data_IF_783056077665
#
_entry.id   IF_783056077665
#
_cell.length_a   1.000
_cell.length_b   1.000
_cell.length_c   1.000
_cell.angle_alpha   90.00
_cell.angle_beta   90.00
_cell.angle_gamma   90.00
#
_symmetry.space_group_name_H-M   'P 1'
#
loop_
_entity.id
_entity.type
_entity.pdbx_description
1 polymer ?
#
# COMPACT_ATOMS: atom_id res chain seq x y z
N UNK A 1 0.46 50.02 -29.07
CA UNK A 1 0.21 48.92 -28.00
C UNK A 1 -1.27 50.13 -27.02
N UNK A 2 -2.07 49.25 -26.33
CA UNK A 2 -2.83 49.90 -25.20
C UNK A 2 -2.61 49.12 -23.98
N UNK A 3 -2.54 49.93 -22.73
CA UNK A 3 -2.05 49.68 -21.35
C UNK A 3 -0.61 49.20 -21.09
N UNK A 4 -0.16 48.68 -19.88
CA UNK A 4 1.42 48.73 -19.94
C UNK A 4 2.54 47.97 -20.32
N UNK A 5 3.34 48.06 -20.53
CA UNK A 5 4.83 46.99 -20.45
C UNK A 5 4.70 46.37 -21.92
N UNK A 6 4.42 46.83 -22.26
CA UNK A 6 4.09 46.06 -23.70
C UNK A 6 5.20 46.48 -25.23
N UNK A 7 5.98 45.09 -25.21
CA UNK A 7 6.83 44.95 -26.78
C UNK A 7 6.35 44.67 -27.86
N UNK A 8 6.27 45.14 -29.01
CA UNK A 8 5.61 44.58 -30.20
C UNK A 8 4.61 45.77 -30.66
N UNK A 9 3.51 45.41 -31.28
CA UNK A 9 2.66 46.21 -31.93
C UNK A 9 1.20 45.58 -32.33
N UNK A 10 0.45 46.81 -31.46
CA UNK A 10 -0.93 46.33 -31.19
C UNK A 10 -1.35 45.54 -30.17
N UNK A 11 -0.60 45.30 -29.08
CA UNK A 11 -0.46 44.61 -27.83
C UNK A 11 -1.66 45.41 -27.20
N UNK A 12 -2.83 44.77 -25.94
CA UNK A 12 -3.71 45.02 -25.26
C UNK A 12 -3.35 44.56 -24.03
N UNK A 13 -3.96 45.17 -23.14
CA UNK A 13 -3.17 44.70 -21.46
C UNK A 13 -1.64 44.94 -21.19
N UNK A 14 -1.44 44.37 -20.39
CA UNK A 14 0.22 44.55 -19.64
C UNK A 14 1.28 43.36 -20.21
N UNK A 15 2.29 43.87 -20.09
CA UNK A 15 3.68 42.75 -20.17
C UNK A 15 3.69 42.01 -21.42
N UNK A 16 3.00 42.15 -22.37
CA UNK A 16 2.73 41.18 -23.42
C UNK A 16 4.19 41.67 -24.64
N UNK A 17 4.61 40.46 -25.38
CA UNK A 17 5.84 40.68 -26.40
C UNK A 17 5.05 39.97 -27.73
N UNK A 18 5.22 41.01 -28.61
CA UNK A 18 4.59 40.30 -30.13
C UNK A 18 3.92 40.87 -30.70
N UNK A 19 2.91 40.67 -30.87
CA UNK A 19 1.44 41.04 -32.43
C UNK A 19 0.30 40.61 -31.69
N UNK A 20 -0.92 41.46 -31.70
CA UNK A 20 -2.35 41.19 -32.02
C UNK A 20 -2.18 40.78 -30.33
N UNK A 21 -1.84 40.45 -29.27
CA UNK A 21 -1.65 40.07 -28.04
C UNK A 21 -2.91 40.93 -27.04
N UNK A 22 -3.47 40.26 -26.40
CA UNK A 22 -4.83 40.53 -25.58
C UNK A 22 -4.46 39.84 -24.16
N UNK A 23 -4.81 40.77 -22.91
CA UNK A 23 -4.54 40.19 -21.77
C UNK A 23 -3.24 40.71 -20.99
N UNK A 24 -2.33 39.37 -20.66
CA UNK A 24 -1.08 39.74 -19.71
C UNK A 24 -0.24 38.50 -19.89
N UNK A 25 1.23 39.12 -20.22
CA UNK A 25 1.94 38.07 -20.10
C UNK A 25 2.51 37.29 -21.14
N UNK A 26 1.94 37.59 -22.59
CA UNK A 26 1.75 36.57 -23.41
C UNK A 26 3.25 36.74 -24.54
N UNK A 27 3.41 36.24 -24.90
CA UNK A 27 4.93 36.16 -26.46
C UNK A 27 4.23 35.03 -27.28
N UNK A 28 4.30 36.28 -28.44
CA UNK A 28 3.83 35.83 -29.70
C UNK A 28 3.16 36.09 -30.66
N UNK A 29 1.89 35.91 -30.90
CA UNK A 29 1.07 36.16 -32.64
C UNK A 29 -0.67 36.50 -31.80
N UNK A 30 -1.64 36.82 -31.42
CA UNK A 30 -2.66 37.17 -31.38
C UNK A 30 -3.48 36.02 -30.12
N UNK A 31 -2.66 35.58 -28.92
CA UNK A 31 -2.61 34.92 -28.11
C UNK A 31 -3.73 36.14 -27.30
N UNK A 32 -4.63 35.10 -26.42
CA UNK A 32 -5.80 35.69 -25.79
C UNK A 32 -5.88 35.10 -24.01
N UNK A 33 -5.71 35.62 -23.17
CA UNK A 33 -5.49 35.59 -22.08
C UNK A 33 -4.13 36.09 -21.15
N UNK A 34 -3.55 35.20 -20.72
CA UNK A 34 -2.32 35.24 -19.90
C UNK A 34 -1.54 34.00 -20.19
N UNK A 35 0.16 34.68 -19.89
CA UNK A 35 0.90 33.60 -20.09
C UNK A 35 1.17 32.58 -21.18
N UNK A 36 0.66 33.41 -22.10
CA UNK A 36 0.66 32.09 -23.56
C UNK A 36 1.82 32.56 -24.40
N UNK A 37 2.41 31.46 -25.16
CA UNK A 37 3.21 31.44 -26.10
C UNK A 37 3.27 30.72 -27.27
N UNK A 38 3.40 31.34 -27.80
CA UNK A 38 3.40 31.06 -29.75
C UNK A 38 1.91 31.71 -30.07
N UNK A 39 1.26 31.23 -30.64
CA UNK A 39 0.24 31.52 -32.09
C UNK A 39 -1.44 31.66 -31.50
N UNK A 40 -2.25 32.43 -31.48
CA UNK A 40 -3.70 31.98 -31.71
C UNK A 40 -3.82 30.95 -29.83
N UNK A 41 -3.37 31.35 -29.35
CA UNK A 41 -3.88 30.65 -28.22
C UNK A 41 -5.25 31.15 -27.08
N UNK A 42 -6.25 30.89 -26.38
CA UNK A 42 -6.73 31.46 -26.02
C UNK A 42 -7.24 30.98 -24.24
N UNK A 43 -7.06 31.03 -23.41
CA UNK A 43 -6.94 30.98 -21.92
C UNK A 43 -5.85 31.60 -20.99
N UNK A 44 -4.92 30.46 -20.23
CA UNK A 44 -3.64 30.77 -19.59
C UNK A 44 -2.46 29.65 -19.99
N UNK A 45 -1.68 29.87 -20.26
CA UNK A 45 -0.45 29.39 -19.94
C UNK A 45 -0.06 28.23 -21.06
N UNK A 46 -0.38 28.41 -22.87
CA UNK A 46 -0.25 27.60 -23.36
C UNK A 46 1.09 27.72 -24.13
N UNK A 47 1.24 26.92 -24.84
CA UNK A 47 2.63 26.38 -25.90
C UNK A 47 2.43 26.07 -26.57
N UNK A 48 2.49 26.93 -27.89
CA UNK A 48 2.15 26.37 -29.54
C UNK A 48 1.25 27.31 -30.10
N UNK A 49 0.55 26.72 -30.89
CA UNK A 49 -0.86 27.10 -31.73
C UNK A 49 -2.12 26.53 -31.29
N UNK A 50 -3.35 27.49 -31.30
CA UNK A 50 -4.36 27.30 -31.66
C UNK A 50 -4.96 26.40 -30.25
N UNK A 51 -4.28 26.45 -29.08
CA UNK A 51 -5.10 25.92 -28.24
C UNK A 51 -5.86 26.99 -27.02
N UNK A 52 -7.28 26.06 -27.63
CA UNK A 52 -8.37 26.43 -26.59
C UNK A 52 -8.10 25.94 -25.36
N UNK A 53 -8.27 27.06 -23.85
CA UNK A 53 -8.05 26.08 -22.42
C UNK A 53 -6.86 26.31 -21.87
N UNK A 54 -6.24 25.55 -21.14
CA UNK A 54 -5.27 26.08 -20.32
C UNK A 54 -3.96 25.06 -20.28
N UNK A 55 -2.98 25.63 -20.28
CA UNK A 55 -1.36 24.69 -19.75
C UNK A 55 -1.75 23.43 -20.69
N UNK A 56 -1.85 23.67 -22.30
CA UNK A 56 -1.59 22.71 -23.19
C UNK A 56 0.34 23.46 -24.03
N UNK A 57 0.36 22.10 -24.64
CA UNK A 57 2.29 21.82 -25.21
C UNK A 57 1.29 21.41 -26.83
N UNK A 58 2.04 22.14 -27.52
CA UNK A 58 1.85 21.57 -28.64
C UNK A 58 0.51 22.56 -29.75
N UNK A 59 -0.08 21.86 -30.65
CA UNK A 59 -1.38 22.70 -31.41
C UNK A 59 -2.36 22.25 -31.47
N UNK A 60 -3.10 23.18 -31.99
CA UNK A 60 -4.63 22.47 -31.92
C UNK A 60 -5.02 21.28 -30.80
N UNK A 61 -5.23 21.73 -29.48
CA UNK A 61 -5.72 20.80 -28.42
C UNK A 61 -6.50 22.41 -27.57
N UNK A 62 -7.62 21.18 -27.43
CA UNK A 62 -8.73 21.83 -27.01
C UNK A 62 -9.19 21.78 -25.20
N UNK A 63 -9.26 22.07 -24.32
CA UNK A 63 -9.00 21.79 -22.56
C UNK A 63 -7.81 22.15 -21.91
N UNK A 64 -7.13 21.13 -21.09
CA UNK A 64 -5.99 21.92 -20.28
C UNK A 64 -5.20 20.44 -20.20
N UNK A 65 -3.83 20.95 -19.85
CA UNK A 65 -2.67 20.33 -20.09
C UNK A 65 -2.68 18.97 -20.69
N UNK A 66 -2.68 19.41 -22.41
CA UNK A 66 -2.48 18.02 -23.15
C UNK A 66 -1.24 18.64 -24.09
N UNK A 67 -0.28 17.40 -24.34
CA UNK A 67 0.62 17.38 -25.02
C UNK A 67 1.08 16.82 -26.09
N UNK A 68 0.72 17.60 -27.35
CA UNK A 68 1.02 16.95 -28.51
C UNK A 68 0.00 17.85 -29.49
N UNK A 69 -0.45 16.73 -30.26
CA UNK A 69 -1.41 17.56 -31.29
C UNK A 69 -3.05 17.27 -31.18
N UNK A 70 -3.78 18.06 -31.74
CA UNK A 70 -5.32 17.99 -31.87
C UNK A 70 -5.71 16.67 -30.92
N UNK A 71 -5.43 17.30 -29.14
CA UNK A 71 -6.37 16.50 -28.50
C UNK A 71 -7.35 17.34 -27.92
N UNK A 72 -8.49 16.60 -27.50
CA UNK A 72 -10.00 17.36 -26.91
C UNK A 72 -9.77 16.64 -25.73
N UNK A 73 -10.45 17.28 -24.33
CA UNK A 73 -10.05 17.20 -23.25
C UNK A 73 -8.89 17.00 -22.37
N UNK A 74 -8.22 16.49 -21.46
CA UNK A 74 -7.26 17.16 -20.47
C UNK A 74 -6.20 15.92 -20.16
N UNK A 75 -5.10 16.37 -20.13
CA UNK A 75 -3.76 15.48 -19.62
C UNK A 75 -3.77 14.65 -20.81
N UNK A 76 -4.01 14.52 -22.33
CA UNK A 76 -3.53 13.78 -23.38
C UNK A 76 -2.41 14.07 -23.55
N UNK A 77 -1.19 12.95 -23.78
CA UNK A 77 -0.44 12.52 -24.51
C UNK A 77 -0.05 12.12 -26.09
N UNK A 78 0.09 12.95 -27.26
CA UNK A 78 0.39 12.26 -27.99
C UNK A 78 -0.79 12.89 -29.45
N UNK A 79 -1.46 12.20 -30.65
CA UNK A 79 -2.74 13.24 -31.65
C UNK A 79 -3.80 12.58 -31.80
N UNK A 80 -4.19 13.42 -31.63
CA UNK A 80 -6.02 13.04 -31.87
C UNK A 80 -6.68 12.42 -30.66
N UNK A 81 -6.14 12.62 -29.65
CA UNK A 81 -7.56 11.85 -28.35
C UNK A 81 -8.34 12.61 -28.17
N UNK A 82 -9.12 12.29 -27.55
CA UNK A 82 -10.73 12.45 -26.88
C UNK A 82 -10.90 12.18 -25.78
N UNK A 83 -10.99 12.43 -24.55
CA UNK A 83 -11.17 12.47 -23.31
C UNK A 83 -9.91 12.24 -22.70
N UNK A 84 -9.51 11.96 -21.50
CA UNK A 84 -8.67 12.23 -20.51
C UNK A 84 -7.71 11.53 -20.28
N UNK A 85 -6.37 11.80 -20.03
CA UNK A 85 -5.48 10.88 -19.41
C UNK A 85 -4.79 9.99 -20.54
N UNK A 86 -5.25 10.03 -21.93
CA UNK A 86 -4.72 9.16 -22.69
C UNK A 86 -3.22 9.22 -23.26
N UNK A 87 -2.78 8.27 -23.42
CA UNK A 87 -1.59 8.02 -24.26
C UNK A 87 -1.52 7.64 -25.56
N UNK A 88 -0.90 8.09 -26.54
CA UNK A 88 -0.57 7.60 -28.15
C UNK A 88 -1.62 7.82 -28.84
N UNK A 89 -2.22 7.96 -29.63
CA UNK A 89 -3.44 8.44 -31.06
C UNK A 89 -4.60 7.75 -31.40
N UNK A 90 -5.59 8.61 -31.90
CA UNK A 90 -6.62 8.49 -32.38
C UNK A 90 -7.48 7.71 -31.18
N UNK A 91 -7.40 7.67 -29.75
CA UNK A 91 -8.34 7.26 -28.62
C UNK A 91 -9.40 8.00 -28.26
N UNK A 92 -10.38 7.02 -28.40
CA UNK A 92 -11.74 7.90 -27.68
C UNK A 92 -11.85 7.30 -25.98
N UNK A 93 -12.30 8.08 -25.20
CA UNK A 93 -12.23 7.58 -23.76
C UNK A 93 -11.14 7.78 -22.85
N UNK A 94 -10.81 7.68 -21.80
CA UNK A 94 -10.32 7.76 -21.31
C UNK A 94 -9.20 7.12 -20.77
N UNK A 95 -7.94 7.22 -20.22
CA UNK A 95 -7.20 6.48 -19.55
C UNK A 95 -6.67 5.21 -20.39
N UNK A 96 -6.52 5.57 -21.65
CA UNK A 96 -6.35 4.33 -22.56
C UNK A 96 -4.56 4.65 -22.89
N UNK A 97 -3.83 3.42 -23.28
CA UNK A 97 -2.58 3.74 -23.63
C UNK A 97 -2.43 2.72 -25.10
N UNK A 98 -1.93 3.25 -26.58
CA UNK A 98 -1.80 2.95 -27.56
C UNK A 98 -2.82 3.20 -28.63
N UNK A 99 -3.17 2.97 -29.42
CA UNK A 99 -4.02 3.66 -30.60
C UNK A 99 -5.12 3.09 -30.65
N UNK A 100 -6.11 4.20 -31.18
CA UNK A 100 -7.40 3.61 -32.11
C UNK A 100 -7.97 3.09 -31.03
N UNK A 101 -7.91 3.51 -29.74
CA UNK A 101 -8.88 2.91 -28.58
C UNK A 101 -10.46 3.54 -28.79
N UNK A 102 -11.50 3.05 -28.44
CA UNK A 102 -12.94 3.35 -28.13
C UNK A 102 -13.22 3.68 -27.01
N UNK A 103 -12.82 2.87 -25.79
CA UNK A 103 -13.41 2.45 -24.52
C UNK A 103 -12.68 3.26 -23.18
N UNK A 104 -12.38 3.12 -22.46
CA UNK A 104 -11.76 3.42 -21.16
C UNK A 104 -10.78 2.50 -20.56
N UNK A 105 -9.23 2.44 -20.08
CA UNK A 105 -8.49 1.56 -19.69
C UNK A 105 -8.12 0.69 -20.57
N UNK A 106 -8.00 0.86 -21.51
CA UNK A 106 -7.30 0.15 -22.71
C UNK A 106 -5.86 -0.14 -22.72
N UNK A 107 -5.07 -1.13 -23.73
CA UNK A 107 -4.05 -0.99 -23.69
C UNK A 107 -2.91 -0.77 -22.30
N UNK A 108 -3.55 -1.13 -21.11
CA UNK A 108 -2.69 -1.07 -19.82
C UNK A 108 -2.12 -2.67 -19.46
N UNK A 109 -1.51 -2.20 -18.94
CA UNK A 109 -0.90 -3.53 -18.90
C UNK A 109 -1.08 -4.32 -17.53
N UNK A 110 -1.20 -5.47 -17.36
CA UNK A 110 -1.63 -6.21 -16.12
C UNK A 110 -1.15 -8.26 -15.80
N UNK A 111 -0.58 -8.21 -14.22
CA UNK A 111 0.79 -9.03 -14.35
C UNK A 111 0.55 -9.44 -12.92
N UNK A 112 -0.36 -11.02 -13.12
CA UNK A 112 -0.68 -11.64 -11.59
C UNK A 112 0.19 -13.10 -11.79
N UNK A 113 0.52 -12.87 -10.32
CA UNK A 113 1.18 -14.38 -10.10
C UNK A 113 0.70 -14.93 -8.67
N UNK A 114 0.72 -16.11 -8.55
CA UNK A 114 -0.34 -16.71 -7.43
C UNK A 114 0.53 -18.50 -7.43
N UNK A 115 0.56 -18.62 -6.29
CA UNK A 115 1.34 -19.78 -5.69
C UNK A 115 0.72 -20.55 -4.55
N UNK A 116 0.06 -21.53 -4.33
CA UNK A 116 -0.54 -22.13 -3.37
C UNK A 116 0.73 -23.14 -2.68
N UNK A 117 0.63 -23.01 -1.58
CA UNK A 117 1.46 -24.18 -0.67
C UNK A 117 0.31 -25.06 -0.29
N UNK A 118 0.21 -26.44 -0.73
CA UNK A 118 -0.55 -27.24 -0.37
C UNK A 118 -0.60 -27.49 1.38
N UNK A 119 -2.08 -28.03 1.96
CA UNK A 119 -1.88 -28.33 3.84
C UNK A 119 -0.31 -29.04 3.84
N UNK A 120 -0.27 -28.80 4.75
CA UNK A 120 1.10 -29.81 5.77
C UNK A 120 0.09 -30.41 6.48
N UNK A 121 -0.26 -31.97 6.25
CA UNK A 121 -0.39 -32.40 7.56
C UNK A 121 0.63 -32.89 8.63
N UNK A 122 -0.03 -32.66 9.82
CA UNK A 122 1.14 -32.69 11.11
C UNK A 122 0.28 -34.23 11.74
N UNK A 123 0.92 -34.76 12.61
CA UNK A 123 0.73 -35.89 13.80
C UNK A 123 1.84 -35.51 14.64
N UNK A 124 1.04 -35.51 15.89
CA UNK A 124 1.95 -35.78 17.17
C UNK A 124 1.31 -36.63 17.77
N UNK A 125 2.37 -36.97 18.83
CA UNK A 125 1.87 -38.80 19.66
C UNK A 125 2.59 -38.19 20.94
N UNK A 126 2.07 -38.09 22.04
CA UNK A 126 2.69 -38.07 23.30
C UNK A 126 2.35 -39.35 24.25
N UNK A 127 3.10 -39.86 24.60
CA UNK A 127 3.17 -40.65 25.51
C UNK A 127 3.43 -41.06 26.31
N UNK A 128 3.22 -41.18 27.64
CA UNK A 128 3.41 -41.39 29.30
C UNK A 128 2.96 -42.39 30.24
N UNK A 129 3.84 -43.14 30.86
CA UNK A 129 3.66 -43.95 31.74
C UNK A 129 3.35 -43.07 33.29
N UNK A 130 2.60 -43.07 34.01
CA UNK A 130 2.63 -42.50 35.21
C UNK A 130 2.14 -43.96 36.31
N UNK A 131 3.69 -44.11 37.35
CA UNK A 131 3.47 -45.14 37.96
C UNK A 131 2.99 -44.89 39.82
N UNK A 132 1.79 -44.95 40.41
CA UNK A 132 1.86 -44.66 42.01
C UNK A 132 2.23 -46.01 42.69
N UNK A 133 3.26 -46.37 43.61
CA UNK A 133 3.01 -47.45 44.41
C UNK A 133 2.24 -47.21 45.41
N UNK A 134 1.70 -47.94 45.74
CA UNK A 134 1.47 -48.26 46.99
C UNK A 134 1.83 -49.67 47.71
N UNK A 135 2.49 -49.06 49.29
CA UNK A 135 2.96 -49.65 49.92
C UNK A 135 2.54 -49.99 51.22
N UNK A 136 2.49 -51.23 51.84
CA UNK A 136 2.39 -50.89 53.29
C UNK A 136 2.46 -52.83 53.88
N UNK A 137 1.51 -53.11 54.79
CA UNK A 137 1.46 -54.24 55.87
C UNK A 137 -0.43 -54.51 56.20
N UNK A 138 -0.55 -55.64 56.17
CA UNK A 138 -1.42 -56.32 56.79
C UNK A 138 -0.55 -57.05 58.26
N UNK A 139 -1.49 -56.61 59.44
CA UNK A 139 -0.74 -57.31 60.59
C UNK A 139 -1.19 -58.48 60.66
N UNK A 140 -0.42 -59.49 61.92
CA UNK A 140 -0.47 -61.02 61.94
C UNK A 140 -2.05 -61.21 62.97
N UNK A 141 -2.73 -62.01 62.75
CA UNK A 141 -3.89 -62.55 63.58
C UNK A 141 -3.12 -63.71 64.48
N UNK A 142 -3.40 -63.51 65.59
CA UNK A 142 -2.81 -64.98 66.57
C UNK A 142 -4.31 -64.79 67.60
N UNK A 143 -4.23 -65.88 68.42
CA UNK A 143 -4.95 -66.06 69.79
C UNK A 143 -4.21 -66.32 71.19
N UNK A 144 -4.57 -66.48 72.06
CA UNK A 144 -4.04 -66.80 73.56
C UNK A 144 -4.45 -67.93 73.61
N UNK A 145 -3.42 -68.50 74.81
CA UNK A 145 -3.74 -70.06 75.30
C UNK A 145 -4.66 -69.98 76.00
N UNK A 146 -5.84 -71.03 76.24
CA UNK A 146 -6.58 -70.91 76.52
C UNK A 146 -7.44 -72.53 76.67
N UNK A 147 -8.09 -72.90 78.05
CA UNK A 147 -8.20 -74.04 78.83
C UNK A 147 -9.82 -74.44 78.65
N UNK A 148 -10.07 -75.68 78.47
CA UNK A 148 -11.36 -76.57 78.76
C UNK A 148 -11.03 -77.67 79.70
N UNK A 149 -12.30 -76.95 80.72
CA UNK A 149 -12.31 -77.95 82.13
C UNK A 149 -13.12 -79.45 81.75
N UNK A 150 -12.34 -80.39 82.80
CA UNK A 150 -13.33 -81.98 82.85
C UNK A 150 -14.54 -81.72 82.83
N UNK A 151 -15.48 -82.67 82.60
CA UNK A 151 -16.49 -83.02 82.53
C UNK A 151 -16.72 -84.42 83.46
N UNK A 152 -17.95 -84.24 84.68
CA UNK A 152 -18.59 -85.55 85.10
C UNK A 152 -19.31 -86.47 84.41
N UNK A 153 -18.88 -87.35 84.04
CA UNK A 153 -19.83 -88.32 83.48
C UNK A 153 -20.30 -89.56 84.20
N UNK A 154 -21.55 -89.98 84.54
CA UNK A 154 -22.18 -90.75 85.62
C UNK A 154 -23.15 -91.70 84.68
N UNK A 155 -23.40 -92.79 84.82
CA UNK A 155 -23.94 -94.08 83.87
C UNK A 155 -24.31 -94.67 85.03
N UNK A 156 -26.02 -95.19 84.70
CA UNK A 156 -26.59 -96.21 85.72
C UNK A 156 -27.01 -97.80 84.43
N UNK A 157 -27.17 -98.48 85.02
CA UNK A 157 -27.26 -99.36 83.98
C UNK A 157 -28.85 -100.69 84.75
N UNK A 158 -29.91 -101.22 84.04
CA UNK A 158 -31.24 -101.36 84.54
C UNK A 158 -30.83 -103.00 84.25
N UNK A 159 -31.31 -103.84 85.88
CA UNK A 159 -31.25 -105.13 85.68
C UNK A 159 -32.36 -105.54 86.36
N UNK A 160 -33.85 -105.94 86.10
CA UNK A 160 -34.72 -106.13 86.56
C UNK A 160 -35.71 -104.94 87.38
N UNK A 161 -35.47 -104.39 86.60
CA UNK A 161 -36.09 -102.89 86.79
C UNK A 161 -35.50 -101.65 87.71
N UNK A 162 -34.40 -101.92 88.60
CA UNK A 162 -33.70 -101.22 88.94
C UNK A 162 -32.21 -100.36 88.86
N UNK A 163 -32.11 -99.33 89.11
CA UNK A 163 -30.81 -98.74 88.17
C UNK A 163 -29.43 -99.02 89.35
N UNK A 164 -28.80 -99.37 88.68
CA UNK A 164 -27.63 -100.03 89.66
C UNK A 164 -26.05 -98.99 88.66
N UNK A 165 -25.97 -97.79 89.53
CA UNK A 165 -24.65 -96.52 89.29
C UNK A 165 -23.64 -97.58 88.85
N UNK A 166 -23.23 -97.86 87.36
CA UNK A 166 -21.79 -98.85 86.64
C UNK A 166 -20.73 -97.66 86.37
N UNK A 167 -20.96 -96.66 86.10
CA UNK A 167 -20.00 -95.48 86.09
C UNK A 167 -20.10 -94.34 86.94
N UNK A 168 -19.36 -93.18 87.35
CA UNK A 168 -19.27 -91.88 87.91
C UNK A 168 -17.71 -91.46 87.67
N UNK A 169 -17.47 -90.62 86.94
CA UNK A 169 -15.85 -90.59 86.86
C UNK A 169 -15.76 -89.27 85.72
N UNK A 170 -14.83 -88.69 85.83
CA UNK A 170 -14.62 -87.44 84.96
C UNK A 170 -14.07 -87.39 83.95
N UNK A 171 -13.76 -87.19 82.52
CA UNK A 171 -13.37 -87.15 81.81
C UNK A 171 -12.99 -85.35 81.40
N UNK A 172 -11.60 -84.98 80.37
CA UNK A 172 -11.37 -83.88 80.09
C UNK A 172 -10.91 -83.22 80.78
N UNK A 173 -10.14 -82.12 80.45
CA UNK A 173 -9.17 -81.00 80.91
C UNK A 173 -7.60 -81.02 79.89
N UNK A 174 -8.30 -80.04 78.86
CA UNK A 174 -7.07 -79.39 78.18
C UNK A 174 -6.85 -78.03 77.80
N UNK A 175 -5.64 -77.95 77.80
CA UNK A 175 -4.48 -76.23 76.99
C UNK A 175 -4.65 -76.90 76.11
N UNK A 176 -5.00 -75.05 74.88
CA UNK A 176 -4.56 -75.09 73.84
C UNK A 176 -3.87 -73.39 74.00
N UNK A 177 -2.32 -73.46 73.77
CA UNK A 177 -1.52 -72.31 73.65
C UNK A 177 -1.41 -71.57 72.54
N UNK A 178 -0.93 -70.36 72.75
CA UNK A 178 -1.33 -69.48 71.93
C UNK A 178 -0.55 -69.82 70.59
N UNK A 179 -1.33 -69.40 69.67
CA UNK A 179 -0.79 -69.50 67.94
C UNK A 179 -1.16 -68.59 67.16
N UNK A 180 0.18 -68.14 65.73
CA UNK A 180 -0.52 -67.13 65.17
C UNK A 180 -1.23 -67.74 63.96
N UNK A 181 -2.15 -67.48 63.61
CA UNK A 181 -3.75 -68.04 62.91
C UNK A 181 -3.22 -67.60 61.45
N UNK A 182 -2.86 -66.72 61.07
CA UNK A 182 -2.64 -65.75 59.90
C UNK A 182 -1.08 -65.01 60.06
N UNK A 183 0.09 -65.48 58.92
CA UNK A 183 1.21 -64.44 59.02
C UNK A 183 0.88 -63.01 58.56
N UNK A 184 1.64 -62.16 59.08
CA UNK A 184 1.69 -60.51 58.44
C UNK A 184 1.55 -60.77 56.79
N UNK A 185 0.80 -59.54 56.10
CA UNK A 185 0.84 -60.08 54.54
C UNK A 185 1.61 -58.13 53.85
N UNK A 186 2.67 -58.25 53.35
CA UNK A 186 2.67 -56.94 52.50
C UNK A 186 1.90 -56.91 51.77
N UNK A 187 1.92 -55.50 51.59
CA UNK A 187 0.69 -54.93 50.19
C UNK A 187 2.35 -53.83 49.56
N UNK A 188 2.16 -54.61 47.93
CA UNK A 188 3.05 -54.26 46.83
C UNK A 188 2.76 -54.32 45.82
N UNK A 189 1.78 -52.71 45.30
CA UNK A 189 0.48 -52.76 44.85
C UNK A 189 0.95 -51.44 43.42
N UNK A 190 1.48 -51.45 42.01
CA UNK A 190 1.49 -50.55 41.67
C UNK A 190 0.23 -50.15 40.42
N UNK A 191 -0.03 -48.86 41.04
CA UNK A 191 -1.23 -48.53 39.75
C UNK A 191 -0.67 -47.97 38.59
N UNK A 192 -1.22 -48.31 37.47
CA UNK A 192 -0.33 -47.97 36.14
C UNK A 192 -1.74 -47.00 35.67
N UNK A 193 -1.28 -45.56 34.90
CA UNK A 193 -2.05 -44.96 34.30
C UNK A 193 -1.56 -44.39 32.84
N UNK A 194 -1.60 -45.42 31.59
CA UNK A 194 -1.29 -44.79 30.61
C UNK A 194 -1.97 -43.51 30.16
N UNK A 195 -0.84 -42.65 29.71
CA UNK A 195 -1.84 -40.66 29.25
C UNK A 195 -0.76 -41.46 27.79
N UNK A 196 -2.39 -41.31 26.61
CA UNK A 196 -1.77 -41.36 25.33
C UNK A 196 -2.85 -40.16 24.79
N UNK A 197 -2.30 -39.45 24.04
CA UNK A 197 -2.84 -38.27 23.44
C UNK A 197 -1.97 -37.88 21.73
N UNK A 198 -2.82 -38.72 21.01
CA UNK A 198 -2.62 -38.75 19.86
C UNK A 198 -3.44 -37.78 19.21
N UNK A 199 -2.92 -36.90 18.36
CA UNK A 199 -3.35 -35.73 17.29
C UNK A 199 -3.02 -35.53 16.09
N UNK A 200 -3.38 -35.36 15.39
CA UNK A 200 -3.44 -35.08 13.99
C UNK A 200 -4.22 -33.75 13.54
N UNK A 201 -3.45 -33.13 12.51
CA UNK A 201 -4.47 -32.46 11.69
C UNK A 201 -3.51 -31.29 10.44
N UNK A 202 -3.94 -30.45 9.91
CA UNK A 202 -3.27 -29.91 8.40
C UNK A 202 -3.23 -28.12 8.80
N UNK A 203 -1.68 -27.76 8.16
CA UNK A 203 -0.96 -26.27 8.12
C UNK A 203 -1.60 -25.78 7.17
N UNK A 204 -2.44 -24.98 6.98
CA UNK A 204 -2.69 -24.70 5.41
C UNK A 204 -3.90 -24.76 4.54
N UNK A 205 -4.83 -24.35 3.30
CA UNK A 205 -3.14 -24.77 2.36
C UNK A 205 -2.61 -22.63 2.46
N UNK A 206 -1.65 -22.15 1.60
CA UNK A 206 -1.04 -21.04 2.33
C UNK A 206 -0.58 -20.55 1.17
N UNK A 207 -1.80 -19.58 -0.01
CA UNK A 207 -2.12 -18.78 -0.86
C UNK A 207 -0.67 -17.74 -0.93
N UNK A 208 0.19 -17.31 -1.34
CA UNK A 208 0.71 -16.44 -1.78
C UNK A 208 0.99 -15.88 -3.31
N UNK A 209 0.59 -14.58 -3.26
CA UNK A 209 0.64 -14.08 -5.03
C UNK A 209 1.06 -12.08 -4.62
N UNK A 210 1.06 -11.86 -5.74
CA UNK A 210 1.44 -10.18 -6.31
C UNK A 210 0.82 -10.32 -7.78
N UNK A 211 0.08 -9.26 -7.39
CA UNK A 211 -0.64 -8.39 -8.54
C UNK A 211 -0.61 -6.99 -9.41
N UNK A 212 0.19 -6.84 -9.91
CA UNK A 212 0.39 -5.72 -11.08
C UNK A 212 -0.43 -4.78 -11.81
N UNK A 213 -0.90 -3.80 -12.21
CA UNK A 213 -1.63 -3.19 -12.72
C UNK A 213 -1.04 -2.22 -13.41
N UNK A 214 -0.92 -1.65 -14.25
CA UNK A 214 -0.09 -0.26 -14.78
C UNK A 214 -1.22 1.03 -14.92
N UNK A 215 -0.64 1.46 -14.57
CA UNK A 215 -1.85 2.92 -14.60
C UNK A 215 -1.62 3.61 -16.53
N UNK A 216 -2.46 4.79 -16.65
CA UNK A 216 -2.26 5.26 -17.64
C UNK A 216 -0.86 5.67 -18.31
N UNK A 217 -0.11 6.12 -19.08
CA UNK A 217 1.16 6.18 -19.41
C UNK A 217 2.04 5.64 -19.36
N UNK A 218 3.44 5.44 -19.58
CA UNK A 218 4.32 4.72 -19.59
C UNK A 218 6.09 4.76 -18.66
N UNK A 219 5.83 3.99 -17.19
CA UNK A 219 7.39 4.23 -16.50
C UNK A 219 6.51 5.65 -15.93
N UNK A 220 5.71 6.24 -15.55
CA UNK A 220 5.26 7.26 -14.80
C UNK A 220 4.94 6.81 -13.54
N UNK A 221 5.81 7.57 -12.48
CA UNK A 221 5.94 7.21 -10.71
C UNK A 221 5.29 8.87 -10.73
N UNK A 222 4.04 9.02 -10.65
CA UNK A 222 3.49 9.68 -10.18
C UNK A 222 2.31 9.52 -9.29
N UNK A 223 1.68 10.29 -8.43
CA UNK A 223 0.87 9.82 -7.34
C UNK A 223 -0.69 9.63 -8.13
N UNK A 224 -0.60 10.73 -8.82
CA UNK A 224 -1.80 10.49 -9.38
C UNK A 224 -2.03 10.59 -11.28
N UNK A 225 -3.09 9.46 -11.92
CA UNK A 225 -2.97 9.42 -13.02
C UNK A 225 -2.48 10.31 -13.89
N UNK A 226 -1.40 9.93 -14.80
CA UNK A 226 -0.74 11.24 -15.79
C UNK A 226 -0.59 10.21 -16.88
N UNK A 227 -0.63 10.96 -18.27
CA UNK A 227 0.05 9.94 -19.43
C UNK A 227 1.07 10.78 -19.79
N UNK A 228 1.71 9.76 -20.97
CA UNK A 228 2.93 10.45 -21.87
C UNK A 228 3.96 9.07 -20.98
N UNK A 229 5.04 9.90 -20.95
CA UNK A 229 6.41 8.99 -20.25
C UNK A 229 6.88 9.59 -19.25
N UNK A 230 7.53 8.66 -18.47
CA UNK A 230 8.01 9.03 -17.19
C UNK A 230 8.34 10.35 -16.65
N UNK A 231 6.96 10.38 -16.42
CA UNK A 231 6.56 11.75 -15.30
C UNK A 231 6.56 11.31 -13.99
N UNK A 232 7.03 12.13 -13.57
CA UNK A 232 7.02 11.68 -11.59
C UNK A 232 6.65 13.25 -10.72
N UNK A 233 6.80 12.76 -9.71
CA UNK A 233 5.92 13.72 -8.96
C UNK A 233 4.46 13.13 -8.16
N UNK A 234 3.47 14.21 -7.83
CA UNK A 234 2.40 14.10 -7.65
C UNK A 234 1.15 13.93 -8.94
N UNK A 235 1.85 13.97 -9.88
CA UNK A 235 1.02 13.69 -11.00
C UNK A 235 -0.08 14.53 -11.64
N UNK A 236 -1.16 14.70 -12.66
CA UNK A 236 -2.12 15.12 -13.15
C UNK A 236 -0.89 15.64 -14.43
N UNK A 237 -0.34 15.17 -15.29
CA UNK A 237 0.65 15.76 -16.31
C UNK A 237 0.50 14.94 -17.28
N UNK A 238 1.00 15.70 -18.59
CA UNK A 238 1.19 15.13 -19.46
C UNK A 238 2.51 14.84 -20.37
N UNK A 239 3.16 14.43 -21.10
CA UNK A 239 4.15 14.66 -21.96
C UNK A 239 4.95 13.92 -21.68
N UNK A 240 6.40 14.36 -21.37
CA UNK A 240 7.68 13.23 -21.32
C UNK A 240 8.53 14.07 -20.04
N UNK A 241 9.01 13.21 -18.75
CA UNK A 241 9.82 13.77 -18.17
C UNK A 241 9.34 14.80 -17.63
N UNK A 242 8.41 14.94 -16.97
CA UNK A 242 7.56 15.91 -16.06
C UNK A 242 7.84 15.46 -14.81
N UNK A 243 8.07 16.66 -13.67
CA UNK A 243 8.49 16.37 -12.42
C UNK A 243 7.02 17.54 -12.01
N UNK A 244 6.10 17.22 -11.28
CA UNK A 244 5.39 17.62 -11.21
C UNK A 244 4.66 17.81 -9.79
N UNK A 245 4.23 19.03 -9.29
CA UNK A 245 3.28 19.74 -8.05
C UNK A 245 2.33 19.61 -8.54
N UNK A 246 2.02 19.97 -9.90
CA UNK A 246 0.52 20.13 -9.70
C UNK A 246 0.17 20.45 -11.44
N UNK A 247 -0.11 19.51 -12.42
CA UNK A 247 -0.90 20.04 -13.49
C UNK A 247 0.32 20.37 -14.33
N UNK A 248 1.36 19.57 -15.61
CA UNK A 248 2.23 19.88 -16.46
C UNK A 248 1.17 19.44 -17.68
N UNK A 249 1.93 20.08 -18.94
CA UNK A 249 1.99 19.27 -20.03
C UNK A 249 3.92 19.56 -20.50
N UNK A 250 3.71 19.11 -22.03
CA UNK A 250 5.33 19.22 -22.40
C UNK A 250 6.72 18.25 -22.03
N UNK A 251 7.78 18.86 -21.94
CA UNK A 251 8.62 18.20 -21.67
C UNK A 251 9.79 18.57 -20.65
N UNK A 252 9.65 17.88 -19.80
CA UNK A 252 10.74 18.25 -18.80
C UNK A 252 10.35 19.30 -17.86
N UNK A 253 9.15 19.84 -18.11
CA UNK A 253 8.62 20.79 -16.83
C UNK A 253 8.86 19.93 -15.29
N UNK A 254 9.08 21.60 -14.39
CA UNK A 254 9.17 20.93 -13.07
C UNK A 254 8.79 21.99 -12.43
N UNK A 255 7.40 21.81 -11.33
CA UNK A 255 6.49 22.78 -10.52
C UNK A 255 5.25 22.44 -10.90
N UNK A 256 4.54 23.83 -10.98
CA UNK A 256 3.23 23.91 -11.02
C UNK A 256 2.66 24.66 -12.29
N UNK A 257 1.77 24.22 -12.81
CA UNK A 257 0.79 24.61 -13.69
C UNK A 257 1.69 25.41 -14.91
N UNK A 258 2.21 24.20 -15.67
CA UNK A 258 3.18 24.60 -16.71
C UNK A 258 3.30 24.21 -17.98
N UNK A 259 3.52 24.35 -19.32
CA UNK A 259 3.76 24.13 -20.05
C UNK A 259 4.79 24.42 -21.57
N UNK A 260 5.06 23.56 -22.31
CA UNK A 260 6.59 24.09 -22.85
C UNK A 260 7.86 22.52 -22.23
N UNK A 261 8.65 23.40 -22.95
CA UNK A 261 9.52 22.79 -22.38
C UNK A 261 11.06 23.12 -21.42
N UNK A 262 10.99 22.46 -20.81
CA UNK A 262 12.48 23.12 -19.76
C UNK A 262 12.11 24.01 -18.63
N UNK A 263 10.76 23.97 -18.57
CA UNK A 263 10.22 25.27 -17.45
C UNK A 263 10.38 24.94 -15.76
N UNK A 264 10.88 26.03 -15.27
CA UNK A 264 10.58 25.68 -13.94
C UNK A 264 10.36 27.01 -13.04
N UNK A 265 8.92 26.46 -12.13
CA UNK A 265 8.25 27.10 -11.08
C UNK A 265 7.05 26.89 -11.23
N UNK A 266 6.49 28.46 -11.61
CA UNK A 266 4.61 28.41 -11.61
C UNK A 266 3.81 29.39 -12.73
N UNK A 267 3.39 28.81 -13.27
CA UNK A 267 2.51 29.64 -14.14
C UNK A 267 3.17 29.61 -14.89
N UNK A 268 4.01 28.92 -16.00
CA UNK A 268 5.07 29.13 -17.15
C UNK A 268 4.46 28.49 -18.42
N UNK A 269 5.09 29.08 -18.91
CA UNK A 269 4.73 28.83 -21.23
C UNK A 269 5.91 29.00 -21.60
N UNK A 270 5.94 28.01 -22.62
CA UNK A 270 7.31 28.40 -23.82
C UNK A 270 8.43 27.78 -23.50
N UNK A 271 9.67 27.86 -23.56
CA UNK A 271 10.83 27.49 -23.56
C UNK A 271 11.84 27.65 -22.21
N UNK A 272 12.36 26.38 -21.72
CA UNK A 272 13.65 27.57 -20.49
C UNK A 272 13.29 28.49 -19.56
N UNK A 273 12.27 28.76 -19.33
CA UNK A 273 11.68 29.92 -18.47
C UNK A 273 11.72 29.32 -16.71
N UNK A 274 12.39 30.55 -15.70
CA UNK A 274 12.46 29.97 -14.39
C UNK A 274 11.99 30.55 -13.58
N UNK A 275 10.46 30.46 -13.14
CA UNK A 275 10.16 31.50 -12.29
C UNK A 275 8.65 31.32 -11.87
N UNK A 276 7.75 32.23 -12.23
CA UNK A 276 6.57 32.66 -11.79
C UNK A 276 5.39 33.39 -12.90
N UNK A 277 4.35 32.91 -13.56
CA UNK A 277 3.97 33.76 -14.21
C UNK A 277 5.06 34.31 -15.54
N UNK A 278 5.17 33.36 -16.39
CA UNK A 278 6.37 33.87 -17.52
C UNK A 278 5.71 33.16 -18.84
N UNK A 279 6.21 33.88 -20.27
CA UNK A 279 5.98 33.05 -21.41
C UNK A 279 7.27 33.51 -22.57
N UNK A 280 7.46 32.93 -23.01
CA UNK A 280 8.24 33.01 -24.24
C UNK A 280 9.61 31.84 -24.11
N UNK A 281 11.07 32.42 -24.33
CA UNK A 281 12.09 31.78 -23.71
C UNK A 281 12.88 32.11 -23.21
N UNK A 282 13.62 31.83 -22.39
CA UNK A 282 14.65 31.99 -21.53
C UNK A 282 14.68 32.90 -20.34
N UNK A 283 13.11 33.17 -19.79
CA UNK A 283 13.36 34.37 -19.19
C UNK A 283 13.75 33.38 -17.48
N UNK A 284 14.20 34.60 -16.46
CA UNK A 284 14.17 34.26 -15.13
C UNK A 284 13.30 35.57 -14.32
N UNK A 285 12.65 35.08 -13.34
CA UNK A 285 11.95 36.29 -12.67
C UNK A 285 10.83 35.83 -12.48
N UNK A 286 10.07 37.02 -12.19
CA UNK A 286 8.03 36.60 -12.72
C UNK A 286 7.50 37.72 -12.65
N UNK A 287 6.46 37.56 -14.00
CA UNK A 287 5.48 38.36 -14.53
C UNK A 287 6.78 38.64 -16.09
N UNK A 288 7.17 38.15 -16.69
CA UNK A 288 7.93 38.16 -17.49
C UNK A 288 7.54 37.54 -19.00
N UNK A 289 7.52 38.11 -19.79
CA UNK A 289 6.94 38.01 -21.36
C UNK A 289 8.25 37.79 -22.31
N UNK A 290 8.49 37.52 -23.53
CA UNK A 290 9.39 37.59 -24.68
C UNK A 290 10.65 36.57 -24.18
N UNK A 291 11.74 36.98 -24.56
CA UNK A 291 13.19 35.88 -25.16
C UNK A 291 14.40 36.66 -24.73
N UNK A 292 14.94 36.36 -22.87
CA UNK A 292 15.93 36.33 -23.02
C UNK A 292 15.81 37.43 -22.04
N UNK A 293 14.73 37.30 -20.83
CA UNK A 293 14.92 38.83 -19.97
C UNK A 293 15.02 38.25 -18.40
N UNK A 294 15.43 38.85 -17.71
CA UNK A 294 15.94 38.57 -15.99
C UNK A 294 15.54 39.42 -15.57
N UNK A 295 14.63 38.81 -14.37
CA UNK A 295 14.48 40.32 -13.31
C UNK A 295 15.57 40.69 -12.03
N UNK A 296 15.74 41.50 -11.79
CA UNK A 296 16.97 42.20 -10.80
C UNK A 296 15.77 41.95 -9.44
N UNK A 297 14.79 42.13 -9.42
CA UNK A 297 13.81 41.80 -8.18
C UNK A 297 14.45 40.25 -7.88
N UNK A 298 13.43 39.94 -6.54
CA UNK A 298 13.47 38.37 -6.40
C UNK A 298 12.42 37.83 -6.50
N UNK A 299 12.23 36.26 -6.49
CA UNK A 299 11.00 35.56 -7.53
C UNK A 299 9.52 35.57 -6.91
N UNK A 300 9.78 36.00 -5.99
CA UNK A 300 8.22 36.70 -5.32
C UNK A 300 8.14 37.93 -6.13
N UNK A 301 8.43 39.02 -6.47
CA UNK A 301 7.76 40.05 -6.70
C UNK A 301 7.93 40.15 -8.20
N UNK A 302 6.86 40.90 -8.73
CA UNK A 302 6.59 40.86 -10.20
C UNK A 302 6.97 41.78 -10.53
N UNK A 303 7.86 41.59 -11.36
CA UNK A 303 8.79 42.34 -12.45
C UNK A 303 8.08 43.25 -13.86
N UNK A 304 7.47 42.73 -14.10
CA UNK A 304 6.90 43.70 -15.27
C UNK A 304 7.74 43.64 -16.44
N UNK A 305 7.91 42.91 -16.92
CA UNK A 305 9.38 42.98 -18.01
C UNK A 305 8.72 42.04 -18.89
N UNK A 306 9.18 42.95 -20.67
CA UNK A 306 8.82 42.28 -21.99
C UNK A 306 9.40 42.52 -22.95
N UNK A 307 9.73 41.99 -23.89
CA UNK A 307 10.28 42.03 -25.04
C UNK A 307 12.00 41.20 -25.20
N UNK A 308 12.95 41.46 -25.41
CA UNK A 308 14.01 41.09 -25.96
C UNK A 308 15.33 41.25 -24.98
N UNK A 309 15.85 40.16 -24.49
CA UNK A 309 17.37 40.58 -23.85
C UNK A 309 17.61 41.93 -22.53
N UNK A 310 16.23 41.87 -22.14
CA UNK A 310 16.03 42.97 -20.89
C UNK A 310 16.98 42.48 -19.41
N UNK A 311 17.38 43.47 -18.39
CA UNK A 311 17.90 42.97 -17.32
C UNK A 311 16.64 43.36 -16.09
N UNK A 312 16.23 43.61 -15.33
CA UNK A 312 15.93 44.28 -14.66
C UNK A 312 14.52 44.35 -14.16
N UNK A 313 13.54 45.19 -13.58
CA UNK A 313 12.44 45.22 -13.60
C UNK A 313 11.59 46.57 -14.02
N UNK A 314 10.33 46.54 -14.53
CA UNK A 314 9.21 47.46 -15.05
C UNK A 314 10.20 48.16 -16.22
N UNK A 315 10.45 47.09 -16.94
CA UNK A 315 10.90 47.42 -18.64
C UNK A 315 10.76 46.75 -19.92
N UNK A 316 10.45 47.23 -20.58
CA UNK A 316 9.73 46.73 -21.93
C UNK A 316 10.57 47.50 -22.95
N UNK A 317 10.86 46.43 -24.13
CA UNK A 317 11.59 46.74 -25.62
C UNK A 317 12.32 45.68 -25.68
N UNK A 318 12.94 46.19 -26.95
CA UNK A 318 14.14 45.20 -27.12
C UNK A 318 15.38 45.19 -26.80
N UNK A 319 16.14 46.01 -26.16
CA UNK A 319 17.35 46.21 -26.13
C UNK A 319 17.57 47.23 -24.67
N UNK A 320 16.74 46.87 -23.19
CA UNK A 320 17.12 47.86 -21.87
C UNK A 320 17.96 47.12 -21.23
N UNK A 321 19.26 47.89 -20.98
CA UNK A 321 20.37 47.00 -20.07
C UNK A 321 21.08 45.78 -20.31
N UNK A 322 21.39 45.76 -21.47
CA UNK A 322 22.03 44.30 -22.65
C UNK A 322 23.75 44.54 -21.36
N UNK A 323 24.41 43.47 -21.04
CA UNK A 323 25.56 42.91 -21.17
C UNK A 323 25.57 41.62 -21.98
N UNK A 324 25.83 41.66 -23.63
CA UNK A 324 25.79 40.97 -24.43
C UNK A 324 27.56 40.88 -24.78
N UNK A 325 28.29 40.06 -25.12
CA UNK A 325 29.32 39.45 -23.97
C UNK A 325 29.77 40.27 -23.30
#
# INVERSE_FOLDING_TARGET
>A
NSGSYNTGIANTGNTNTGFLNAGAVNTGIANAGSANTGLYNAGQGNTGSYNPGDHNTGDFNSGSYNTGYFNGGNYNTGVANSGDVNTGAFNSGNYNNGFLWRGDHQGLISVSYKITIPAIPYHYDVHSDILVPITGSIGAISHETFSISPIHVVIFAQEAGVDVKVYDDFFGGWSIDQSTIQPATPIDYVIRKLIDFPGAGSLGPITIGFEFQQGPGFFNTTNTPSSGFFNSGTGSSSGFFNDSTAGLSGIRNAGTQISGIWNEGIAASGLFNSGSLESGMLNAGNTISGWYNTSTANMATQAFVSGIANLGINLSGFLRNVMLP
#
